data_IF_738232782808
#
_entry.id   IF_738232782808
#
_cell.length_a   1.000
_cell.length_b   1.000
_cell.length_c   1.000
_cell.angle_alpha   90.00
_cell.angle_beta   90.00
_cell.angle_gamma   90.00
#
_symmetry.space_group_name_H-M   'P 1'
#
loop_
_entity.id
_entity.type
_entity.pdbx_description
1 polymer ?
#
# COMPACT_ATOMS: atom_id res chain seq x y z
N UNK A 1 40.48 21.02 -23.27
CA UNK A 1 39.95 21.37 -22.28
C UNK A 1 38.51 20.73 -22.53
N UNK A 2 38.63 19.57 -22.30
CA UNK A 2 37.20 18.54 -22.59
C UNK A 2 36.09 18.68 -21.45
N UNK A 3 34.51 19.79 -21.99
CA UNK A 3 34.28 19.78 -20.46
C UNK A 3 33.83 18.42 -20.05
N UNK A 4 33.65 18.06 -18.96
CA UNK A 4 33.25 16.70 -18.22
C UNK A 4 31.51 17.18 -18.31
N UNK A 5 30.74 16.51 -18.96
CA UNK A 5 29.41 16.12 -18.75
C UNK A 5 28.73 15.67 -17.63
N UNK A 6 28.28 16.32 -16.75
CA UNK A 6 27.60 15.74 -15.32
C UNK A 6 27.39 14.54 -15.49
N UNK A 7 27.74 13.34 -14.78
CA UNK A 7 27.35 12.52 -14.84
C UNK A 7 26.21 12.25 -14.09
N UNK A 8 25.02 11.36 -14.90
CA UNK A 8 23.64 11.75 -14.34
C UNK A 8 24.00 10.83 -12.65
N UNK A 9 23.79 11.67 -11.53
CA UNK A 9 24.09 11.25 -10.33
C UNK A 9 22.66 10.82 -9.83
N UNK A 10 22.42 9.28 -9.69
CA UNK A 10 21.81 8.71 -9.86
C UNK A 10 20.95 8.73 -8.28
N UNK A 11 20.17 9.93 -7.82
CA UNK A 11 19.67 9.93 -6.46
C UNK A 11 19.00 8.97 -6.40
N UNK A 12 19.32 8.39 -5.04
CA UNK A 12 18.53 7.17 -4.48
C UNK A 12 17.21 7.88 -3.63
N UNK A 13 15.79 7.61 -4.26
CA UNK A 13 14.54 8.28 -3.37
C UNK A 13 14.95 8.20 -2.02
N UNK A 14 14.75 9.43 -1.30
CA UNK A 14 14.17 8.70 0.44
C UNK A 14 13.12 7.83 0.75
N UNK A 15 13.31 6.67 0.51
CA UNK A 15 12.53 5.80 0.92
C UNK A 15 11.69 5.51 1.98
N UNK A 16 11.77 6.84 2.93
CA UNK A 16 10.77 7.10 4.42
C UNK A 16 9.45 7.20 3.70
N UNK A 17 9.63 8.42 2.78
CA UNK A 17 8.48 9.09 2.03
C UNK A 17 6.54 7.99 1.96
N UNK A 18 7.74 6.50 1.27
CA UNK A 18 6.86 5.38 0.56
C UNK A 18 6.72 4.61 1.81
N UNK A 19 7.16 4.28 2.69
CA UNK A 19 6.88 3.30 3.84
C UNK A 19 5.64 3.80 4.56
N UNK A 20 5.95 5.19 5.60
CA UNK A 20 5.08 6.03 5.91
C UNK A 20 3.68 6.07 5.48
N UNK A 21 3.32 6.69 3.84
CA UNK A 21 2.42 6.63 3.07
C UNK A 21 1.46 5.44 2.55
N UNK A 22 2.76 4.70 2.81
CA UNK A 22 1.83 3.20 2.13
C UNK A 22 1.54 3.02 3.67
N UNK A 23 2.24 2.95 4.54
CA UNK A 23 1.61 2.61 6.00
C UNK A 23 -0.10 3.31 6.29
N UNK A 24 0.23 4.94 6.18
CA UNK A 24 -1.35 5.75 6.33
C UNK A 24 -2.25 5.36 5.50
N UNK A 25 -1.78 4.66 4.23
CA UNK A 25 -2.95 3.80 3.43
C UNK A 25 -3.65 2.72 3.73
N UNK A 26 -2.47 2.44 4.11
CA UNK A 26 -3.09 0.46 4.57
C UNK A 26 -4.31 0.79 5.48
N UNK A 27 -3.65 1.75 6.65
CA UNK A 27 -4.61 2.09 7.79
C UNK A 27 -5.85 2.69 7.37
N UNK A 28 -5.47 3.84 5.87
CA UNK A 28 -6.85 4.42 5.76
C UNK A 28 -8.15 3.54 5.11
N UNK A 29 -7.48 2.65 4.25
CA UNK A 29 -8.38 1.61 3.65
C UNK A 29 -8.88 0.21 4.40
N UNK A 30 -8.40 0.68 6.32
CA UNK A 30 -8.63 -0.47 6.94
C UNK A 30 -7.98 -2.05 7.01
N UNK A 31 -6.83 -1.97 6.09
CA UNK A 31 -6.18 -3.02 5.61
C UNK A 31 -5.50 -3.40 7.04
N UNK A 32 -5.45 -2.09 8.23
CA UNK A 32 -4.49 -2.61 9.33
C UNK A 32 -5.83 -2.00 10.18
N UNK A 33 -5.73 -2.79 10.90
CA UNK A 33 -6.83 -2.58 12.04
C UNK A 33 -8.80 -2.34 11.92
N UNK A 34 -8.81 -2.63 10.47
CA UNK A 34 -10.26 -2.54 10.62
C UNK A 34 -10.93 -3.69 11.30
N UNK A 35 -12.03 -3.05 11.41
CA UNK A 35 -13.25 -4.15 12.53
C UNK A 35 -13.30 -5.02 11.78
N UNK A 36 -14.00 -4.85 10.42
CA UNK A 36 -14.66 -6.24 9.44
C UNK A 36 -13.09 -6.87 9.00
N UNK A 37 -13.43 -8.47 9.37
CA UNK A 37 -12.31 -9.46 8.40
C UNK A 37 -12.94 -9.63 7.46
N UNK A 38 -12.56 -10.80 6.23
CA UNK A 38 -12.77 -11.26 5.67
C UNK A 38 -12.62 -12.58 6.06
N UNK A 39 -13.53 -13.61 6.46
CA UNK A 39 -13.86 -15.08 6.47
C UNK A 39 -12.74 -15.87 5.67
N UNK A 40 -12.35 -15.48 4.47
CA UNK A 40 -11.77 -16.49 3.80
C UNK A 40 -10.31 -16.45 3.58
N UNK A 41 -9.68 -15.09 3.31
CA UNK A 41 -8.30 -14.55 3.26
C UNK A 41 -7.77 -14.36 4.66
N UNK A 42 -8.80 -13.65 5.78
CA UNK A 42 -8.25 -12.63 6.89
C UNK A 42 -7.85 -11.23 6.43
N UNK A 43 -7.97 -11.12 5.48
CA UNK A 43 -7.92 -9.31 5.64
C UNK A 43 -8.73 -8.83 6.25
N UNK A 44 -8.46 -7.45 6.44
CA UNK A 44 -9.61 -6.72 7.04
C UNK A 44 -9.57 -5.38 6.64
N UNK A 45 -11.46 -4.70 6.26
CA UNK A 45 -11.77 -3.36 5.98
C UNK A 45 -12.78 -3.03 6.64
N UNK A 46 -12.26 -1.60 6.76
CA UNK A 46 -13.59 -0.92 7.14
C UNK A 46 -14.58 -0.89 7.04
N UNK A 47 -15.46 -1.15 6.23
CA UNK A 47 -16.60 -1.73 5.90
C UNK A 47 -17.49 -3.57 6.09
N UNK A 48 -18.16 -3.97 6.00
CA UNK A 48 -18.82 -5.01 6.62
C UNK A 48 -18.80 -5.65 5.13
N UNK A 49 -19.35 -5.07 3.72
CA UNK A 49 -19.50 -4.81 2.32
C UNK A 49 -18.54 -5.31 1.46
N UNK A 50 -17.14 -4.61 2.18
CA UNK A 50 -15.85 -4.84 1.50
C UNK A 50 -15.00 -5.92 1.81
N UNK A 51 -15.73 -6.82 3.28
CA UNK A 51 -15.17 -7.77 3.64
C UNK A 51 -15.85 -8.98 3.63
N UNK A 52 -17.18 -9.00 3.12
CA UNK A 52 -17.95 -9.84 2.60
C UNK A 52 -17.69 -9.87 1.07
N UNK A 53 -17.07 -8.74 0.50
CA UNK A 53 -16.80 -8.86 -0.79
C UNK A 53 -15.25 -9.70 -1.34
N UNK A 54 -14.43 -9.85 -0.44
CA UNK A 54 -13.13 -9.54 -0.90
C UNK A 54 -12.79 -10.99 -1.27
N UNK A 55 -13.72 -12.19 -1.01
CA UNK A 55 -13.49 -13.56 -1.42
C UNK A 55 -14.76 -14.37 -2.13
N UNK A 56 -15.86 -13.36 -2.37
CA UNK A 56 -17.19 -14.27 -2.62
C UNK A 56 -16.54 -14.57 -4.10
N UNK A 57 -16.60 -15.92 -3.95
CA UNK A 57 -16.64 -17.12 -5.60
C UNK A 57 -18.03 -16.54 -5.66
N UNK A 58 -17.84 -15.93 -6.69
CA UNK A 58 -19.14 -15.97 -7.78
C UNK A 58 -19.10 -17.36 -8.62
N UNK A 59 -20.29 -17.96 -8.37
CA UNK A 59 -20.30 -19.27 -9.40
C UNK A 59 -20.36 -19.09 -10.86
#
# INVERSE_FOLDING_TARGET
MASVKEEEILVRDESFVKYERLLTKAETEGRIDGPNKCLVCGMRYMSKEDADGCCKINP
#
